data_IF_981784380262
#
_entry.id   IF_981784380262
#
_cell.length_a   1.000
_cell.length_b   1.000
_cell.length_c   1.000
_cell.angle_alpha   90.00
_cell.angle_beta   90.00
_cell.angle_gamma   90.00
#
_symmetry.space_group_name_H-M   'P 1'
#
loop_
_entity.id
_entity.type
_entity.pdbx_description
1 polymer ?
#
# COMPACT_ATOMS: atom_id res chain seq x y z
N UNK A 1 -23.37 -6.83 -28.28
CA UNK A 1 -22.64 -6.41 -28.51
C UNK A 1 -22.73 -5.53 -25.95
N UNK A 2 -22.75 -6.71 -25.55
CA UNK A 2 -22.64 -6.20 -23.92
C UNK A 2 -21.87 -5.34 -23.38
N UNK A 3 -21.96 -4.24 -22.66
CA UNK A 3 -21.12 -3.95 -22.04
C UNK A 3 -21.39 -4.11 -20.63
N UNK A 4 -20.11 -4.34 -20.46
CA UNK A 4 -19.27 -5.06 -18.81
C UNK A 4 -19.06 -3.64 -18.42
N UNK A 5 -19.68 -3.12 -17.38
CA UNK A 5 -19.46 -2.15 -16.61
C UNK A 5 -18.82 -2.43 -15.58
N UNK A 6 -17.32 -1.93 -15.37
CA UNK A 6 -16.61 -2.64 -14.02
C UNK A 6 -17.01 -2.35 -12.65
N UNK A 7 -17.92 -3.08 -12.12
CA UNK A 7 -18.48 -3.09 -10.61
C UNK A 7 -17.03 -3.02 -9.66
N UNK A 8 -15.65 -3.49 -10.38
CA UNK A 8 -14.75 -3.62 -8.93
C UNK A 8 -14.35 -2.48 -8.48
N UNK A 9 -14.54 -1.34 -9.22
CA UNK A 9 -12.93 -0.32 -8.43
C UNK A 9 -13.87 0.34 -7.44
N UNK A 10 -15.16 0.26 -7.09
CA UNK A 10 -16.07 0.98 -5.85
C UNK A 10 -16.08 0.35 -4.61
N UNK A 11 -15.78 -0.85 -4.53
CA UNK A 11 -14.86 -2.00 -3.31
C UNK A 11 -14.09 -1.45 -2.93
N UNK A 12 -12.32 -0.68 -3.51
CA UNK A 12 -11.65 -0.82 -2.45
C UNK A 12 -11.61 0.68 -2.01
N UNK A 13 -12.94 1.62 -2.64
CA UNK A 13 -12.52 3.14 -1.27
C UNK A 13 -13.59 2.54 -0.30
N UNK A 14 -14.41 1.78 -0.41
CA UNK A 14 -15.32 1.34 0.63
C UNK A 14 -14.71 1.11 2.13
N UNK A 15 -13.55 0.01 1.97
CA UNK A 15 -13.02 -0.09 3.08
C UNK A 15 -12.16 0.82 3.80
N UNK A 16 -11.88 1.89 3.81
CA UNK A 16 -11.66 2.85 4.24
C UNK A 16 -12.64 4.18 5.52
N UNK A 17 -13.61 3.86 4.19
CA UNK A 17 -15.16 4.85 5.36
C UNK A 17 -15.63 4.34 6.28
N UNK A 18 -15.56 2.76 6.59
CA UNK A 18 -16.33 2.15 7.70
C UNK A 18 -15.31 2.67 9.28
N UNK A 19 -14.46 2.71 8.85
CA UNK A 19 -13.68 3.46 10.38
C UNK A 19 -13.96 4.73 10.83
N UNK A 20 -15.16 5.20 10.86
CA UNK A 20 -16.02 6.23 11.54
C UNK A 20 -14.78 7.82 11.70
N UNK A 21 -14.16 8.15 10.71
CA UNK A 21 -13.35 9.16 10.87
C UNK A 21 -14.09 10.35 9.96
N UNK A 22 -15.14 11.35 10.73
CA UNK A 22 -15.53 11.94 10.25
C UNK A 22 -14.75 13.31 9.85
N UNK A 23 -13.86 13.57 9.01
CA UNK A 23 -13.00 14.56 8.61
C UNK A 23 -14.03 15.74 8.69
N UNK A 24 -14.57 16.69 9.56
CA UNK A 24 -14.73 18.02 9.61
C UNK A 24 -13.96 18.89 9.48
N UNK A 25 -13.34 18.70 8.06
CA UNK A 25 -11.91 20.14 7.57
C UNK A 25 -13.00 20.88 7.70
N UNK A 26 -13.26 21.80 8.65
CA UNK A 26 -13.08 23.51 9.00
C UNK A 26 -12.16 24.42 8.61
N UNK A 27 -11.74 24.61 7.09
CA UNK A 27 -11.21 25.41 6.44
C UNK A 27 -11.65 26.69 6.40
N UNK A 28 -11.87 27.85 7.08
CA UNK A 28 -12.56 29.00 7.20
C UNK A 28 -11.18 29.54 6.02
N UNK A 29 -11.85 29.78 5.05
CA UNK A 29 -11.63 30.62 3.75
C UNK A 29 -10.68 30.60 2.92
N UNK A 30 -10.74 30.69 1.71
CA UNK A 30 -9.80 30.99 0.83
C UNK A 30 -8.98 29.83 -0.26
N UNK A 31 -9.50 29.96 -1.56
CA UNK A 31 -8.68 29.20 -2.37
C UNK A 31 -7.01 29.73 -2.87
N UNK A 32 -6.51 28.73 -1.91
CA UNK A 32 -5.13 28.73 -2.16
C UNK A 32 -4.84 26.89 -1.70
N UNK A 33 -4.73 26.70 -2.99
CA UNK A 33 -3.34 24.94 -2.77
C UNK A 33 -2.15 24.86 -2.36
N UNK A 34 -2.20 25.74 -1.20
CA UNK A 34 -1.08 25.92 -0.52
C UNK A 34 -0.45 24.29 -0.06
N UNK A 35 0.47 23.90 -1.09
CA UNK A 35 1.63 23.39 -0.72
C UNK A 35 2.16 23.62 0.55
N UNK A 36 2.54 22.76 1.42
CA UNK A 36 2.76 22.95 2.79
C UNK A 36 4.73 23.31 2.53
N UNK A 37 5.15 24.26 3.40
CA UNK A 37 6.04 25.50 3.18
C UNK A 37 7.18 24.10 3.69
N UNK A 38 8.49 24.36 3.47
CA UNK A 38 9.61 23.18 3.62
C UNK A 38 9.45 23.14 5.16
N UNK A 39 9.33 24.48 6.29
CA UNK A 39 9.51 24.07 7.47
C UNK A 39 8.25 23.58 7.81
N UNK A 40 6.50 23.86 7.50
CA UNK A 40 6.10 22.98 7.53
C UNK A 40 5.95 21.61 7.78
N UNK A 41 7.01 20.77 6.30
CA UNK A 41 6.65 19.44 5.93
C UNK A 41 7.96 18.65 6.51
N UNK A 42 8.61 19.57 7.16
CA UNK A 42 9.81 19.29 8.44
C UNK A 42 9.18 19.06 9.68
N UNK A 43 8.17 19.88 9.91
CA UNK A 43 7.39 19.48 11.44
C UNK A 43 6.26 18.69 11.29
N UNK A 44 5.63 18.09 9.99
CA UNK A 44 4.67 17.29 9.83
C UNK A 44 5.51 15.97 9.83
N UNK A 45 6.93 15.85 9.39
CA UNK A 45 7.73 14.43 9.72
C UNK A 45 7.90 14.23 11.18
N UNK A 46 8.51 15.71 11.77
CA UNK A 46 8.68 15.32 13.12
C UNK A 46 7.20 14.59 14.15
N UNK A 47 6.37 15.20 13.24
CA UNK A 47 5.36 14.29 14.03
C UNK A 47 5.26 12.63 13.98
N UNK A 48 5.58 12.61 12.58
CA UNK A 48 4.97 10.96 11.49
C UNK A 48 6.62 9.85 12.28
N UNK A 49 7.96 10.51 12.54
CA UNK A 49 8.92 9.78 12.09
C UNK A 49 8.82 8.73 13.84
N UNK A 50 9.43 7.51 13.31
CA UNK A 50 9.62 6.30 14.53
C UNK A 50 9.20 5.20 13.64
N UNK A 51 9.63 4.41 14.52
CA UNK A 51 9.02 3.08 14.11
C UNK A 51 7.70 2.75 14.38
N UNK A 52 7.47 1.96 14.05
CA UNK A 52 5.45 1.59 14.22
C UNK A 52 5.31 -0.31 13.92
N UNK A 53 4.66 -1.11 14.36
CA UNK A 53 4.04 -1.80 14.53
C UNK A 53 2.70 -2.32 14.45
N UNK A 54 2.17 -2.98 14.09
CA UNK A 54 0.27 -3.13 13.58
C UNK A 54 0.36 -4.47 12.50
N UNK A 55 -0.60 -3.78 11.70
CA UNK A 55 -1.37 -5.22 11.16
C UNK A 55 -1.11 -4.29 9.49
N UNK A 56 -1.09 -5.50 8.72
CA UNK A 56 -1.52 -5.54 7.10
C UNK A 56 -2.50 -6.00 6.88
N UNK A 57 -3.78 -5.57 6.66
CA UNK A 57 -5.22 -5.82 6.19
C UNK A 57 -4.93 -5.71 4.59
N UNK A 58 -5.56 -7.48 4.04
CA UNK A 58 -5.52 -7.75 2.70
C UNK A 58 -6.80 -8.52 2.29
N UNK A 59 -6.84 -8.57 1.24
CA UNK A 59 -7.85 -9.79 0.74
C UNK A 59 -7.35 -10.77 0.52
N UNK A 60 -8.10 -11.99 0.56
CA UNK A 60 -8.05 -13.41 -0.18
C UNK A 60 -8.99 -14.07 -0.56
N UNK A 61 -9.31 -15.25 -1.65
CA UNK A 61 -9.57 -16.07 -1.64
C UNK A 61 -9.70 -17.30 -0.50
N UNK A 62 -11.45 -17.36 -0.17
CA UNK A 62 -11.72 -18.48 0.50
C UNK A 62 -11.76 -19.54 -0.13
N UNK A 63 -10.76 -20.66 0.28
CA UNK A 63 -10.56 -21.86 -0.71
C UNK A 63 -11.87 -22.75 -0.54
N UNK A 64 -12.55 -22.91 0.19
CA UNK A 64 -13.86 -23.39 0.25
C UNK A 64 -14.95 -22.99 -0.16
N UNK A 65 -15.38 -21.94 -0.89
CA UNK A 65 -16.47 -21.12 -1.45
C UNK A 65 -16.09 -20.03 -2.27
N UNK A 66 -14.73 -19.86 -2.73
CA UNK A 66 -14.36 -18.80 -3.44
C UNK A 66 -14.59 -17.33 -3.45
N UNK A 67 -15.58 -16.92 -2.21
CA UNK A 67 -15.61 -15.73 -1.32
C UNK A 67 -14.24 -14.86 -1.19
N UNK A 68 -14.50 -13.53 -1.19
CA UNK A 68 -13.69 -12.60 -0.93
C UNK A 68 -13.85 -12.51 0.64
N UNK A 69 -12.43 -12.48 0.97
CA UNK A 69 -12.26 -12.37 2.86
C UNK A 69 -11.36 -11.63 3.29
N UNK A 70 -11.79 -10.78 4.21
CA UNK A 70 -10.81 -9.90 5.08
C UNK A 70 -9.67 -10.57 5.59
N UNK A 71 -8.08 -10.60 5.71
CA UNK A 71 -7.50 -11.18 6.34
C UNK A 71 -6.65 -9.90 6.84
N UNK A 72 -5.41 -10.34 7.89
CA UNK A 72 -4.65 -9.66 8.62
C UNK A 72 -3.46 -10.04 8.65
N UNK A 73 -1.79 -9.85 8.68
CA UNK A 73 -0.42 -10.31 9.21
C UNK A 73 -0.42 -9.24 10.21
N UNK A 74 0.32 -9.59 10.56
CA UNK A 74 1.43 -8.08 11.74
C UNK A 74 2.37 -7.89 10.75
N UNK A 75 3.03 -6.69 10.71
CA UNK A 75 3.52 -5.88 9.87
C UNK A 75 4.51 -5.27 10.84
N UNK A 76 5.58 -4.37 10.60
CA UNK A 76 6.28 -3.19 10.79
C UNK A 76 6.76 -2.20 9.41
N UNK A 77 6.83 -0.83 10.34
CA UNK A 77 7.45 0.13 9.21
C UNK A 77 7.97 1.13 9.81
N UNK A 78 8.84 1.89 9.21
CA UNK A 78 9.92 2.78 9.80
C UNK A 78 9.78 3.99 8.60
N UNK A 79 9.86 5.21 9.21
CA UNK A 79 10.05 6.61 8.87
C UNK A 79 11.15 7.08 9.64
N UNK A 80 12.18 7.23 8.81
CA UNK A 80 13.38 7.51 9.88
C UNK A 80 14.22 8.80 9.20
N UNK A 81 13.71 9.12 7.48
CA UNK A 81 13.86 10.41 7.01
C UNK A 81 12.83 11.10 6.75
N UNK A 82 13.01 12.71 6.82
CA UNK A 82 11.75 13.38 6.19
C UNK A 82 10.68 13.07 4.55
N UNK A 83 12.40 12.13 3.58
CA UNK A 83 11.37 11.64 2.41
C UNK A 83 11.44 10.26 2.03
N UNK A 84 11.58 9.63 3.03
CA UNK A 84 11.69 8.24 2.95
C UNK A 84 10.88 7.14 4.28
N UNK A 85 9.92 6.44 3.88
CA UNK A 85 9.48 5.35 4.83
C UNK A 85 9.88 3.99 3.88
N UNK A 86 10.04 2.81 4.99
CA UNK A 86 10.56 1.59 4.56
C UNK A 86 9.47 0.84 5.47
N UNK A 87 8.75 -0.31 4.60
CA UNK A 87 7.97 -1.16 4.82
C UNK A 87 8.66 -2.73 5.35
N UNK A 88 9.09 -2.52 6.06
CA UNK A 88 9.91 -4.03 6.58
C UNK A 88 9.12 -5.79 6.53
N UNK A 89 9.86 -6.61 5.60
CA UNK A 89 9.74 -7.55 5.36
C UNK A 89 7.96 -8.13 5.38
N UNK A 90 7.44 -7.34 4.11
CA UNK A 90 6.36 -7.39 3.35
C UNK A 90 6.20 -8.70 2.59
N UNK A 91 5.46 -9.32 2.60
CA UNK A 91 5.08 -10.69 2.63
C UNK A 91 4.66 -11.01 0.84
N UNK A 92 5.23 -11.03 0.33
CA UNK A 92 5.35 -11.24 -1.34
C UNK A 92 4.24 -12.25 -1.70
N UNK A 93 4.34 -13.38 -0.56
CA UNK A 93 3.04 -14.65 -1.09
C UNK A 93 2.10 -13.64 -0.98
N UNK A 94 1.80 -13.17 -0.36
CA UNK A 94 0.52 -12.22 -0.86
C UNK A 94 -0.08 -12.21 -2.07
N UNK A 95 0.90 -12.22 -3.36
CA UNK A 95 -0.04 -12.02 -4.39
C UNK A 95 0.05 -13.12 -5.11
N UNK A 96 0.50 -14.06 -4.37
CA UNK A 96 0.24 -15.50 -5.48
C UNK A 96 -1.33 -15.71 -5.98
N UNK A 97 -2.76 -15.10 -4.73
CA UNK A 97 -3.88 -15.52 -4.53
C UNK A 97 -4.24 -14.82 -6.12
N UNK A 98 -3.22 -13.38 -6.40
CA UNK A 98 -3.96 -12.77 -7.58
C UNK A 98 -3.06 -12.86 -8.79
N UNK A 99 -2.76 -13.91 -9.03
CA UNK A 99 -1.90 -14.51 -10.22
C UNK A 99 -2.91 -15.68 -11.15
N UNK A 100 -2.64 -15.97 -12.44
CA UNK A 100 -3.50 -16.67 -12.98
C UNK A 100 -2.70 -18.08 -13.07
N UNK A 101 -1.07 -17.71 -13.51
CA UNK A 101 0.05 -18.91 -13.66
C UNK A 101 0.20 -19.37 -12.84
N UNK A 102 -0.01 -20.62 -12.48
CA UNK A 102 -0.07 -21.61 -11.91
C UNK A 102 1.84 -21.91 -11.21
N UNK A 103 2.38 -22.01 -11.80
CA UNK A 103 3.92 -21.87 -11.87
C UNK A 103 4.12 -20.56 -11.43
N UNK A 104 3.89 -19.72 -11.53
CA UNK A 104 4.15 -18.50 -10.41
C UNK A 104 3.76 -18.35 -9.10
N UNK A 105 2.34 -18.68 -9.30
CA UNK A 105 1.40 -18.86 -8.14
C UNK A 105 2.32 -19.88 -7.13
N UNK A 106 2.90 -20.92 -7.34
CA UNK A 106 2.89 -21.77 -6.64
C UNK A 106 5.03 -20.99 -5.99
N UNK A 107 5.64 -20.44 -7.11
CA UNK A 107 6.66 -19.34 -6.80
C UNK A 107 6.81 -18.62 -5.82
N UNK A 108 5.92 -17.90 -6.16
CA UNK A 108 5.19 -16.59 -4.50
C UNK A 108 4.83 -17.49 -3.74
N UNK A 109 4.13 -18.28 -3.93
CA UNK A 109 3.71 -18.98 -2.10
C UNK A 109 4.88 -19.24 -1.03
N UNK A 110 5.87 -19.50 -1.80
CA UNK A 110 7.49 -19.53 -1.27
C UNK A 110 8.64 -18.35 -1.01
N UNK A 111 7.80 -17.30 -1.91
CA UNK A 111 9.03 -16.15 -2.25
C UNK A 111 9.02 -15.49 -0.62
N UNK A 112 10.74 -15.23 -0.57
CA UNK A 112 11.08 -14.23 0.28
C UNK A 112 10.26 -13.19 0.45
N UNK A 113 10.40 -12.72 1.93
CA UNK A 113 9.64 -11.37 2.05
C UNK A 113 10.40 -10.17 1.72
N UNK A 114 9.88 -8.96 1.32
CA UNK A 114 11.28 -7.73 0.80
C UNK A 114 10.72 -6.86 1.29
N UNK A 115 12.23 -5.37 1.99
CA UNK A 115 11.28 -4.71 2.43
C UNK A 115 11.09 -3.65 1.11
N UNK A 116 9.82 -2.68 1.49
CA UNK A 116 9.72 -1.94 0.21
C UNK A 116 9.88 -0.43 0.69
N UNK A 117 11.03 -0.33 0.21
CA UNK A 117 10.86 1.26 0.28
C UNK A 117 10.16 2.42 -0.25
N UNK A 118 9.42 2.80 0.37
CA UNK A 118 8.64 4.32 -0.41
C UNK A 118 9.07 5.90 -0.07
N UNK A 119 9.23 6.54 -1.16
CA UNK A 119 8.80 8.09 -1.20
C UNK A 119 7.96 8.52 0.19
N UNK A 120 8.36 9.75 0.42
CA UNK A 120 7.03 10.26 1.12
C UNK A 120 7.09 11.61 0.83
N UNK A 121 5.96 12.60 0.95
CA UNK A 121 5.48 13.87 0.44
C UNK A 121 4.22 14.61 1.29
N UNK A 122 4.54 15.07 2.33
CA UNK A 122 3.28 15.46 3.27
C UNK A 122 2.97 17.03 3.15
N UNK A 123 1.43 16.38 3.38
CA UNK A 123 0.77 17.84 1.98
C UNK A 123 -0.53 18.25 3.53
N UNK A 124 -0.31 17.75 4.78
CA UNK A 124 -1.12 17.83 6.07
C UNK A 124 -0.46 17.65 7.22
N UNK A 125 -0.40 19.14 7.96
CA UNK A 125 -0.14 19.21 9.71
C UNK A 125 -1.40 18.50 10.77
N UNK A 126 -2.28 18.49 10.06
CA UNK A 126 -3.61 18.11 11.30
C UNK A 126 -4.60 17.60 10.76
N UNK A 127 -4.84 16.39 10.49
CA UNK A 127 -3.98 15.11 11.01
C UNK A 127 -2.96 15.06 9.97
N UNK A 128 -1.88 14.69 10.12
CA UNK A 128 -0.24 14.70 9.65
C UNK A 128 -1.14 13.67 8.30
N UNK A 129 -0.88 14.15 7.08
CA UNK A 129 -1.25 13.46 5.58
C UNK A 129 0.07 13.18 5.23
N UNK A 130 0.18 12.57 4.39
CA UNK A 130 1.73 12.52 3.46
C UNK A 130 0.93 10.94 2.40
N UNK A 131 1.84 11.45 1.16
CA UNK A 131 1.68 10.85 0.17
C UNK A 131 2.12 9.87 0.29
N UNK A 132 2.48 8.58 -0.46
CA UNK A 132 3.35 7.53 -0.58
C UNK A 132 3.76 7.16 -1.94
N UNK A 133 4.94 6.90 -2.36
CA UNK A 133 5.19 6.76 -3.92
C UNK A 133 6.47 4.93 -3.48
N UNK A 134 5.75 3.90 -3.34
CA UNK A 134 6.62 2.79 -3.16
C UNK A 134 7.30 2.57 -4.80
N UNK A 135 8.74 2.13 -3.75
CA UNK A 135 9.37 1.90 -4.80
C UNK A 135 9.83 0.51 -5.70
N UNK A 136 9.38 0.10 -6.96
CA UNK A 136 8.99 -1.41 -7.08
C UNK A 136 10.18 -2.02 -6.26
N UNK A 137 9.99 -3.46 -5.46
CA UNK A 137 10.64 -4.24 -5.19
C UNK A 137 10.92 -5.23 -6.28
N UNK A 138 12.38 -5.36 -6.56
CA UNK A 138 12.80 -6.83 -7.63
C UNK A 138 13.72 -7.69 -6.79
N UNK A 139 13.41 -9.11 -7.10
CA UNK A 139 13.44 -9.80 -6.41
C UNK A 139 13.51 -11.58 -7.68
N UNK A 140 13.82 -12.27 -7.37
CA UNK A 140 14.36 -13.45 -7.64
C UNK A 140 12.89 -14.61 -7.52
N UNK A 141 12.98 -15.18 -8.43
CA UNK A 141 12.00 -16.64 -8.25
C UNK A 141 12.56 -17.60 -9.48
N UNK A 142 13.04 -18.54 -8.89
CA UNK A 142 13.03 -20.40 -9.18
C UNK A 142 11.33 -20.83 -9.94
N UNK A 143 11.37 -20.82 -11.08
CA UNK A 143 10.16 -21.92 -11.40
C UNK A 143 9.92 -22.07 -12.79
N UNK A 144 9.18 -23.38 -14.00
CA UNK A 144 9.65 -23.96 -14.64
C UNK A 144 10.65 -24.46 -15.30
N UNK A 145 12.04 -24.20 -14.29
CA UNK A 145 13.38 -24.52 -14.29
C UNK A 145 14.15 -23.62 -14.35
N UNK A 146 13.75 -22.11 -14.36
CA UNK A 146 14.07 -21.01 -14.53
C UNK A 146 14.66 -20.09 -13.93
N UNK A 147 15.22 -19.05 -13.39
CA UNK A 147 15.43 -18.12 -12.73
C UNK A 147 14.70 -16.87 -13.41
N UNK A 148 13.43 -16.50 -12.96
CA UNK A 148 12.75 -15.22 -13.14
C UNK A 148 12.53 -14.13 -12.65
N UNK A 149 13.33 -13.19 -13.10
CA UNK A 149 13.07 -11.56 -12.66
C UNK A 149 11.71 -11.11 -12.12
N UNK A 150 11.48 -10.60 -11.20
CA UNK A 150 10.15 -10.52 -10.65
C UNK A 150 9.90 -8.66 -10.16
N UNK A 151 8.91 -7.82 -10.60
CA UNK A 151 8.67 -6.75 -10.44
C UNK A 151 7.63 -6.31 -10.19
N UNK A 152 7.37 -5.69 -8.70
CA UNK A 152 5.57 -5.36 -8.45
C UNK A 152 5.61 -4.08 -8.70
N UNK A 153 4.70 -2.88 -9.72
CA UNK A 153 4.53 -1.45 -9.37
C UNK A 153 3.05 -1.59 -8.79
N UNK A 154 3.43 -0.21 -8.11
CA UNK A 154 2.33 0.21 -7.18
C UNK A 154 1.82 1.62 -7.75
N UNK A 155 0.41 1.95 -7.69
CA UNK A 155 -0.10 3.55 -7.80
C UNK A 155 0.65 4.40 -6.90
N UNK A 156 1.24 5.64 -7.79
CA UNK A 156 1.64 6.49 -7.00
C UNK A 156 1.03 7.64 -6.85
N UNK A 157 -1.18 8.22 -7.17
CA UNK A 157 -1.68 8.67 -6.93
C UNK A 157 -2.00 9.00 -5.72
N UNK A 158 -2.44 10.02 -5.08
CA UNK A 158 -2.75 10.69 -4.21
C UNK A 158 -4.34 9.47 -3.30
N UNK A 159 -5.13 9.60 -4.42
CA UNK A 159 -5.91 8.69 -3.93
C UNK A 159 -5.95 6.68 -3.86
N UNK A 160 -4.93 6.22 -4.20
CA UNK A 160 -4.48 5.00 -3.88
C UNK A 160 -3.46 4.82 -3.04
N UNK A 161 -2.10 5.68 -2.93
CA UNK A 161 -0.96 5.19 -1.77
C UNK A 161 -0.48 6.30 -1.16
N UNK A 162 -1.31 6.89 0.40
CA UNK A 162 -1.29 7.82 0.77
C UNK A 162 -1.00 7.21 2.76
N UNK A 163 -0.82 7.65 3.31
CA UNK A 163 -0.49 7.74 5.30
C UNK A 163 -1.39 9.05 5.50
N UNK A 164 -1.83 8.80 6.88
CA UNK A 164 -2.85 9.66 7.51
C UNK A 164 -1.93 9.11 9.16
N UNK A 165 -1.57 10.02 9.94
CA UNK A 165 -1.52 9.80 11.58
C UNK A 165 -2.35 10.53 12.04
N UNK A 166 -2.96 10.20 13.25
CA UNK A 166 -3.96 10.78 13.84
C UNK A 166 -3.45 11.31 15.00
N UNK A 167 -3.91 11.73 16.21
CA UNK A 167 -3.57 12.86 17.86
C UNK A 167 -3.09 11.29 18.29
N UNK A 168 -3.57 10.76 18.13
CA UNK A 168 -3.38 9.16 19.19
C UNK A 168 -2.00 8.36 18.53
N UNK A 169 -1.59 9.04 17.89
CA UNK A 169 -0.26 8.11 17.52
C UNK A 169 -0.61 6.90 16.21
N UNK A 170 -1.86 6.63 15.71
CA UNK A 170 -2.47 5.74 15.03
C UNK A 170 -2.09 6.00 13.50
N UNK A 171 -1.18 4.96 13.15
CA UNK A 171 -0.90 5.43 11.13
C UNK A 171 -1.57 4.57 10.84
N UNK A 172 -2.04 5.12 9.65
CA UNK A 172 -2.94 4.40 8.76
C UNK A 172 -2.63 4.56 7.61
N UNK A 173 -2.47 3.82 6.87
CA UNK A 173 -1.34 3.64 5.29
C UNK A 173 -2.25 2.92 4.16
N UNK A 174 -2.39 3.12 2.74
CA UNK A 174 -2.57 2.65 1.93
C UNK A 174 -1.63 2.37 1.13
N UNK A 175 -1.56 1.04 0.21
CA UNK A 175 -0.56 0.98 -0.76
C UNK A 175 -1.77 0.16 -1.70
N UNK A 176 -1.55 0.39 -3.46
CA UNK A 176 -1.93 -0.15 -4.27
C UNK A 176 -1.48 -0.60 -4.95
N UNK A 177 -1.07 -2.10 -5.57
CA UNK A 177 -0.22 -2.74 -6.25
C UNK A 177 -0.42 -2.46 -7.96
N UNK A 178 0.01 -2.12 -8.58
CA UNK A 178 -0.97 -1.90 -9.72
C UNK A 178 -0.88 -2.99 -10.64
N UNK A 179 0.55 -3.73 -10.89
CA UNK A 179 1.14 -4.59 -11.49
C UNK A 179 2.07 -5.86 -11.01
N UNK A 180 2.21 -6.96 -11.17
CA UNK A 180 3.24 -7.98 -11.03
C UNK A 180 3.82 -8.35 -12.74
N UNK A 181 4.93 -8.04 -13.06
CA UNK A 181 5.42 -8.08 -14.62
C UNK A 181 6.83 -9.55 -14.33
N UNK A 182 6.90 -9.96 -14.78
CA UNK A 182 8.02 -11.16 -14.80
C UNK A 182 9.21 -10.69 -15.97
N UNK A 183 10.36 -10.43 -15.94
CA UNK A 183 11.44 -10.77 -16.84
C UNK A 183 11.30 -9.36 -17.56
N UNK A 184 10.26 -8.15 -17.13
CA UNK A 184 10.23 -6.74 -17.46
C UNK A 184 9.41 -6.75 -18.83
N UNK A 185 8.50 -8.09 -19.13
CA UNK A 185 7.52 -7.75 -19.81
C UNK A 185 7.00 -6.61 -19.86
N UNK A 186 5.78 -6.06 -20.52
CA UNK A 186 4.66 -5.21 -20.67
C UNK A 186 3.77 -5.41 -19.64
N UNK A 187 3.27 -6.56 -20.17
CA UNK A 187 2.15 -7.14 -19.71
C UNK A 187 2.25 -7.78 -18.10
N UNK A 188 1.13 -7.21 -17.17
CA UNK A 188 0.76 -7.74 -15.85
C UNK A 188 0.33 -9.21 -15.72
N UNK A 189 0.98 -9.84 -14.54
CA UNK A 189 0.61 -11.25 -14.46
C UNK A 189 -0.75 -11.11 -12.99
N UNK A 190 -0.81 -9.53 -12.82
CA UNK A 190 -1.94 -9.61 -11.87
C UNK A 190 -3.67 -9.42 -12.45
N UNK A 191 -4.33 -10.52 -11.94
CA UNK A 191 -5.97 -10.68 -12.34
C UNK A 191 -6.87 -9.08 -12.16
N UNK A 192 -6.13 -7.96 -10.88
CA UNK A 192 -6.61 -6.27 -10.86
C UNK A 192 -5.71 -6.30 -9.95
N UNK A 193 -5.77 -4.96 -9.46
CA UNK A 193 -5.13 -4.54 -8.45
C UNK A 193 -4.80 -4.88 -7.23
N UNK A 194 -4.06 -4.74 -6.32
CA UNK A 194 -4.37 -5.02 -4.74
C UNK A 194 -3.87 -4.25 -4.04
N UNK A 195 -4.91 -4.09 -2.82
CA UNK A 195 -4.82 -3.14 -2.19
C UNK A 195 -4.35 -3.34 -0.76
N UNK A 196 -3.50 -2.89 -0.41
CA UNK A 196 -2.90 -3.24 1.14
C UNK A 196 -3.21 -2.20 2.12
N UNK A 197 -3.78 -2.20 3.42
CA UNK A 197 -4.19 -1.45 4.12
C UNK A 197 -3.38 -1.75 5.64
N UNK A 198 -2.42 -0.37 5.84
CA UNK A 198 -1.43 -0.61 6.77
C UNK A 198 -2.66 -0.05 8.69
N UNK A 199 -2.29 -0.20 9.65
CA UNK A 199 -2.79 0.35 10.81
C UNK A 199 -2.18 0.02 11.91
N UNK A 200 -1.41 0.83 12.45
CA UNK A 200 -0.53 0.42 13.63
C UNK A 200 0.08 2.04 14.44
N UNK A 201 0.20 1.74 15.65
CA UNK A 201 0.85 2.44 16.52
C UNK A 201 2.67 2.93 16.52
N UNK A 202 2.64 3.66 16.57
CA UNK A 202 4.44 4.54 17.01
C UNK A 202 5.14 4.54 17.72
N UNK A 203 6.03 4.10 18.13
CA UNK A 203 7.22 4.12 19.32
C UNK A 203 8.41 4.82 18.06
N UNK A 204 8.51 6.33 19.30
CA UNK A 204 9.55 6.82 19.20
C UNK A 204 10.72 6.07 19.53
#
# INVERSE_FOLDING_TARGET
MKKQTNKLSFWLVGCLVMLGLSFAACNPGGDDNHALTPEQQQQAYQQARGNYAGKLFFSRLDATNGSIVKDSSAIRWEINTDSTLIIKAFPMRLFAEYVNDNALKNALRNAPDQDIKCFTYYYNLNPVGFLISPVSPVFNLNYGGQDHKISIAFFIRNSYSFGVLNSARLLQMQIIAASLQVDAMSSTYLKESVGFVFQGNGSR
#
